data_IF_176065863321
#
_entry.id   IF_176065863321
#
_cell.length_a   1.000
_cell.length_b   1.000
_cell.length_c   1.000
_cell.angle_alpha   90.00
_cell.angle_beta   90.00
_cell.angle_gamma   90.00
#
_symmetry.space_group_name_H-M   'P 1'
#
loop_
_entity.id
_entity.type
_entity.pdbx_description
1 polymer ?
#
# COMPACT_ATOMS: atom_id res chain seq x y z
N UNK A 1 -14.70 3.42 1.72
CA UNK A 1 -14.42 4.08 3.17
C UNK A 1 -12.76 3.08 3.58
N UNK A 2 -11.98 4.69 3.38
CA UNK A 2 -10.87 4.37 4.12
C UNK A 2 -10.24 4.40 5.94
N UNK A 3 -9.58 4.10 6.47
CA UNK A 3 -9.45 4.24 7.75
C UNK A 3 -8.23 3.98 7.90
N UNK A 4 -7.42 5.73 8.04
CA UNK A 4 -6.23 5.86 8.71
C UNK A 4 -5.48 4.67 9.47
N UNK A 5 -4.78 4.40 9.36
CA UNK A 5 -3.25 3.09 10.66
C UNK A 5 -2.49 4.05 10.62
N UNK A 6 -1.78 5.04 10.01
CA UNK A 6 -0.43 5.03 9.97
C UNK A 6 -0.04 5.74 11.27
N UNK A 7 -0.88 6.16 12.10
CA UNK A 7 0.06 7.19 13.65
C UNK A 7 -0.25 6.03 14.46
N UNK A 8 0.30 6.19 15.50
CA UNK A 8 0.39 5.44 17.11
C UNK A 8 1.05 3.87 17.06
N UNK A 9 1.72 3.46 16.42
CA UNK A 9 2.49 2.31 16.37
C UNK A 9 3.38 2.45 17.55
N UNK A 10 3.84 1.11 17.44
CA UNK A 10 5.22 0.74 18.55
C UNK A 10 5.81 0.00 17.80
N UNK A 11 7.17 0.04 18.00
CA UNK A 11 8.31 -0.67 17.38
C UNK A 11 9.28 -1.44 18.59
N UNK A 12 9.91 -2.50 18.06
CA UNK A 12 10.71 -3.09 18.82
C UNK A 12 11.68 -3.89 18.19
N UNK A 13 12.91 -4.03 18.35
CA UNK A 13 13.83 -4.39 17.24
C UNK A 13 14.30 -5.90 18.15
N UNK A 14 14.50 -7.29 17.59
CA UNK A 14 14.18 -8.50 17.60
C UNK A 14 15.83 -9.17 17.32
N UNK A 15 17.04 -8.33 18.04
CA UNK A 15 18.42 -8.62 17.99
C UNK A 15 18.64 -9.75 17.79
N UNK A 16 18.05 -11.05 18.32
CA UNK A 16 18.48 -12.37 17.86
C UNK A 16 17.56 -13.14 17.09
N UNK A 17 16.84 -12.08 16.28
CA UNK A 17 15.77 -13.29 15.26
C UNK A 17 14.98 -14.28 16.25
N UNK A 18 14.45 -14.36 16.94
CA UNK A 18 13.81 -15.26 17.96
C UNK A 18 12.33 -14.97 18.13
N UNK A 19 11.95 -14.01 18.13
CA UNK A 19 10.76 -13.17 18.55
C UNK A 19 9.30 -14.11 18.35
N UNK A 20 9.80 -14.51 16.85
CA UNK A 20 9.06 -15.32 15.98
C UNK A 20 8.70 -16.90 16.09
N UNK A 21 10.05 -17.64 16.67
CA UNK A 21 10.12 -18.59 17.25
C UNK A 21 9.19 -18.79 18.85
N UNK A 22 9.59 -17.73 19.35
CA UNK A 22 9.18 -17.82 20.83
C UNK A 22 7.22 -17.26 20.29
N UNK A 23 6.67 -17.27 19.50
CA UNK A 23 5.26 -17.08 19.57
C UNK A 23 5.07 -15.46 19.72
N UNK A 24 5.80 -14.47 19.61
CA UNK A 24 5.29 -12.81 19.59
C UNK A 24 4.15 -12.81 18.79
N UNK A 25 4.06 -12.94 17.56
CA UNK A 25 2.79 -12.70 17.01
C UNK A 25 1.22 -13.10 17.29
N UNK A 26 1.02 -14.37 17.86
CA UNK A 26 0.16 -15.19 18.10
C UNK A 26 -0.15 -15.03 19.59
N UNK A 27 0.76 -14.46 20.64
CA UNK A 27 0.25 -14.94 22.17
C UNK A 27 0.65 -13.29 22.61
N UNK A 28 -0.81 -12.79 23.09
CA UNK A 28 -0.34 -11.32 24.16
C UNK A 28 0.20 -11.30 25.42
N UNK A 29 0.68 -12.45 25.92
CA UNK A 29 1.21 -12.49 26.75
C UNK A 29 2.82 -12.90 27.01
N UNK A 30 3.17 -12.87 25.36
CA UNK A 30 4.68 -12.49 25.40
C UNK A 30 5.07 -10.93 25.13
N UNK A 31 3.78 -10.00 25.59
CA UNK A 31 4.66 -8.67 25.86
C UNK A 31 4.84 -8.82 27.03
N UNK A 32 4.60 -9.32 28.06
CA UNK A 32 5.20 -9.34 29.20
C UNK A 32 6.17 -10.63 29.32
N UNK A 33 6.57 -11.30 28.81
CA UNK A 33 8.00 -12.21 28.98
C UNK A 33 9.20 -10.82 28.80
N UNK A 34 9.63 -10.58 29.61
CA UNK A 34 10.66 -9.74 29.87
C UNK A 34 12.42 -10.72 30.01
N UNK A 35 13.08 -11.17 28.32
CA UNK A 35 14.11 -11.66 29.40
C UNK A 35 15.24 -10.76 28.85
N UNK A 36 16.36 -10.90 28.82
CA UNK A 36 17.18 -10.28 28.69
C UNK A 36 17.82 -9.75 27.05
N UNK A 37 17.20 -10.23 26.35
CA UNK A 37 17.51 -10.66 24.97
C UNK A 37 16.44 -10.19 23.72
N UNK A 38 15.35 -9.20 24.67
CA UNK A 38 14.39 -8.86 24.14
C UNK A 38 13.92 -7.01 24.48
N UNK A 39 14.41 -6.42 23.57
CA UNK A 39 13.88 -4.78 24.17
C UNK A 39 12.78 -4.80 24.02
N UNK A 40 12.42 -4.04 24.66
CA UNK A 40 10.68 -3.58 25.30
C UNK A 40 9.94 -2.80 23.75
N UNK A 41 9.08 -2.37 23.79
CA UNK A 41 7.73 -2.33 22.88
C UNK A 41 7.98 -0.54 23.38
N UNK A 42 8.58 0.25 21.91
CA UNK A 42 8.75 1.88 22.24
C UNK A 42 7.59 2.27 20.97
N UNK A 43 7.17 3.33 22.12
CA UNK A 43 6.80 4.40 20.37
C UNK A 43 7.31 4.64 19.54
N UNK A 44 6.70 4.63 18.26
CA UNK A 44 6.95 4.64 16.76
C UNK A 44 6.66 6.45 16.86
N UNK A 45 7.43 7.12 16.60
CA UNK A 45 7.05 8.69 16.08
C UNK A 45 6.43 8.66 15.28
N UNK A 46 6.82 8.45 13.74
CA UNK A 46 6.11 8.13 12.31
C UNK A 46 6.20 7.20 11.87
N UNK A 47 5.90 6.87 10.57
CA UNK A 47 5.78 5.37 9.60
C UNK A 47 7.17 6.17 8.84
N UNK A 48 8.17 5.88 8.76
CA UNK A 48 9.34 6.47 7.89
C UNK A 48 10.56 5.34 8.18
N UNK A 49 11.55 5.30 7.30
CA UNK A 49 12.91 4.55 7.31
C UNK A 49 13.26 4.62 8.30
N UNK A 50 13.45 3.90 9.05
CA UNK A 50 14.53 3.50 10.17
C UNK A 50 15.35 4.55 10.78
N UNK A 51 16.33 4.52 9.81
CA UNK A 51 17.27 5.43 9.55
C UNK A 51 17.56 7.06 9.55
N UNK A 52 15.94 7.43 9.23
CA UNK A 52 15.83 8.86 9.24
C UNK A 52 14.66 9.25 10.63
N UNK A 53 14.73 8.07 11.21
CA UNK A 53 14.02 8.34 12.89
C UNK A 53 15.30 8.40 13.58
N UNK A 54 16.08 7.82 13.51
CA UNK A 54 17.26 6.94 14.67
C UNK A 54 18.75 7.45 14.60
N UNK A 55 18.77 7.98 13.30
CA UNK A 55 20.28 8.23 12.83
C UNK A 55 20.42 9.66 12.76
N UNK A 56 21.11 10.50 13.64
CA UNK A 56 21.60 12.07 13.20
C UNK A 56 22.21 12.13 11.35
N UNK A 57 23.04 11.16 11.06
CA UNK A 57 23.69 10.78 10.09
C UNK A 57 23.15 10.02 8.95
N UNK A 58 21.67 9.67 8.53
CA UNK A 58 20.96 8.88 7.97
C UNK A 58 21.22 8.17 6.43
N UNK A 59 22.43 8.90 6.21
CA UNK A 59 22.82 8.97 4.68
C UNK A 59 24.11 8.44 4.73
N UNK A 60 24.99 8.24 5.39
CA UNK A 60 26.66 7.53 5.50
C UNK A 60 26.69 7.06 7.06
N UNK A 61 27.76 5.82 7.13
CA UNK A 61 28.51 5.59 7.98
C UNK A 61 27.97 4.01 8.13
N UNK A 62 29.03 3.49 9.02
CA UNK A 62 29.31 2.24 9.30
C UNK A 62 27.52 1.59 10.30
N UNK A 63 27.81 2.80 11.23
CA UNK A 63 26.42 2.67 12.46
C UNK A 63 25.46 2.29 11.66
N UNK A 64 25.00 2.63 10.43
CA UNK A 64 23.56 2.73 9.98
C UNK A 64 23.38 1.01 9.54
N UNK A 65 24.68 -0.09 9.30
CA UNK A 65 24.16 -1.54 9.53
C UNK A 65 23.59 -1.90 10.80
N UNK A 66 23.69 -1.33 11.81
CA UNK A 66 23.10 -1.62 12.84
C UNK A 66 21.34 -1.30 12.73
N UNK A 67 21.04 -1.19 11.67
CA UNK A 67 19.30 -1.14 11.49
C UNK A 67 19.31 -2.72 10.57
N UNK A 68 19.94 -3.16 10.53
CA UNK A 68 19.87 -4.05 9.06
C UNK A 68 20.05 -5.45 9.65
N UNK A 69 21.19 -5.86 11.00
CA UNK A 69 20.99 -7.10 12.10
C UNK A 69 20.41 -7.61 12.42
N UNK A 70 19.10 -7.15 12.51
CA UNK A 70 18.41 -7.62 13.22
C UNK A 70 16.67 -7.50 12.52
N UNK A 71 15.79 -8.26 12.69
CA UNK A 71 14.49 -8.07 12.49
C UNK A 71 13.53 -7.19 12.99
N UNK A 72 12.76 -5.67 12.92
CA UNK A 72 11.86 -4.96 13.60
C UNK A 72 10.79 -5.37 13.58
N UNK A 73 9.76 -5.73 14.63
CA UNK A 73 8.91 -5.83 14.97
C UNK A 73 7.41 -4.31 15.34
N UNK A 74 6.81 -4.43 14.40
CA UNK A 74 5.40 -3.25 14.63
C UNK A 74 4.34 -3.76 15.06
N UNK A 75 3.98 -2.94 16.07
CA UNK A 75 2.50 -3.19 16.35
C UNK A 75 1.82 -2.13 16.55
N UNK A 76 0.30 -2.08 16.09
CA UNK A 76 -0.60 -1.52 15.66
C UNK A 76 -1.78 -2.13 16.20
N UNK A 77 -2.53 -1.15 17.37
CA UNK A 77 -4.27 -1.58 17.86
C UNK A 77 -4.85 -0.72 17.34
N UNK A 78 -6.23 -1.32 16.85
CA UNK A 78 -6.99 -0.45 16.55
C UNK A 78 -8.63 -1.33 16.50
N UNK A 79 -9.64 -0.36 16.76
CA UNK A 79 -11.33 -0.81 16.65
C UNK A 79 -11.86 -0.38 15.72
N UNK A 80 -12.64 -1.24 15.23
CA UNK A 80 -13.57 -1.35 14.46
C UNK A 80 -15.25 -1.51 14.83
N UNK A 81 -15.98 -1.07 13.75
CA UNK A 81 -17.38 -1.38 14.04
C UNK A 81 -18.16 -1.72 12.28
N UNK A 82 -17.71 -2.64 12.25
CA UNK A 82 -18.22 -3.28 10.86
C UNK A 82 -19.62 -4.09 10.75
N UNK A 83 -20.63 -3.78 9.41
CA UNK A 83 -21.22 -5.07 9.38
C UNK A 83 -21.44 -6.12 8.68
N UNK A 84 -21.88 -7.35 9.03
CA UNK A 84 -21.83 -8.81 8.28
C UNK A 84 -21.18 -8.74 7.21
N UNK A 85 -21.53 -7.78 5.83
CA UNK A 85 -22.09 -7.99 4.44
C UNK A 85 -20.26 -6.95 3.93
N UNK A 86 -19.51 -6.33 5.35
CA UNK A 86 -18.82 -5.56 4.92
C UNK A 86 -17.30 -6.75 4.44
N UNK A 87 -16.60 -5.81 3.68
CA UNK A 87 -15.17 -6.30 3.55
C UNK A 87 -14.20 -5.44 3.72
N UNK A 88 -13.08 -5.92 4.46
CA UNK A 88 -11.94 -5.18 4.66
C UNK A 88 -10.45 -5.88 4.15
N UNK A 89 -10.16 -4.88 4.15
CA UNK A 89 -8.63 -4.69 3.33
C UNK A 89 -7.65 -3.97 4.07
N UNK A 90 -6.88 -4.88 4.66
CA UNK A 90 -5.24 -4.31 4.96
C UNK A 90 -4.69 -3.91 3.93
N UNK A 91 -4.33 -2.59 3.68
CA UNK A 91 -3.20 -1.96 2.55
C UNK A 91 -2.43 -1.42 3.27
N UNK A 92 -1.23 -1.64 2.43
CA UNK A 92 0.27 -0.75 2.71
C UNK A 92 0.84 -0.12 1.17
N UNK A 93 0.97 0.56 1.14
CA UNK A 93 2.11 1.75 0.02
C UNK A 93 3.22 1.29 -0.13
N UNK A 94 4.07 1.25 1.23
CA UNK A 94 5.54 1.01 1.34
C UNK A 94 6.12 0.15 2.37
N UNK A 95 6.95 -0.82 1.94
CA UNK A 95 7.28 -1.46 3.12
C UNK A 95 8.65 -1.38 2.35
N UNK A 96 9.97 -1.19 3.56
CA UNK A 96 11.17 -2.17 2.84
C UNK A 96 12.15 -2.60 3.87
N UNK A 97 12.40 -3.97 3.51
CA UNK A 97 12.23 -4.81 2.25
C UNK A 97 11.36 -5.79 2.50
N UNK A 98 11.61 -6.99 3.29
CA UNK A 98 10.57 -7.79 3.80
C UNK A 98 9.57 -7.85 4.58
N UNK A 99 8.74 -8.15 4.72
CA UNK A 99 8.33 -8.09 5.47
C UNK A 99 6.80 -9.01 5.87
N UNK A 100 6.50 -9.34 7.17
CA UNK A 100 5.54 -10.62 7.11
C UNK A 100 4.25 -10.37 8.29
N UNK A 101 3.06 -10.30 8.34
CA UNK A 101 2.05 -9.83 8.70
C UNK A 101 0.73 -11.08 9.35
N UNK A 102 0.74 -9.78 10.83
CA UNK A 102 -0.30 -10.76 11.59
C UNK A 102 -1.07 -9.97 11.90
N UNK A 103 -2.62 -10.63 12.01
CA UNK A 103 -3.36 -10.23 12.65
C UNK A 103 -4.35 -10.54 13.59
N UNK A 104 -4.67 -10.49 14.87
CA UNK A 104 -5.17 -11.52 16.30
C UNK A 104 -4.77 -12.47 15.93
N UNK A 105 -3.17 -12.72 15.97
CA UNK A 105 -2.26 -13.89 16.01
C UNK A 105 -2.27 -14.52 14.69
N UNK A 106 -3.22 -14.24 13.86
CA UNK A 106 -3.53 -15.12 12.69
C UNK A 106 -2.26 -14.57 11.26
N UNK A 107 -1.93 -15.27 10.61
CA UNK A 107 -0.59 -14.93 9.85
C UNK A 107 -1.36 -14.72 8.31
N UNK A 108 -0.84 -13.95 7.82
CA UNK A 108 -1.77 -13.20 6.90
C UNK A 108 -1.03 -13.31 5.60
N UNK A 109 0.59 -13.33 6.01
CA UNK A 109 0.98 -13.18 4.74
C UNK A 109 2.23 -12.49 4.83
N UNK A 110 3.38 -12.43 3.78
CA UNK A 110 4.56 -11.98 3.25
C UNK A 110 4.51 -10.66 2.62
N UNK A 111 5.54 -10.20 2.10
CA UNK A 111 5.58 -9.07 0.67
C UNK A 111 7.36 -8.70 1.02
N UNK A 112 7.46 -8.55 -0.24
CA UNK A 112 9.20 -7.97 -0.91
C UNK A 112 8.97 -7.09 -1.57
N UNK A 113 10.10 -6.38 -1.69
CA UNK A 113 10.03 -5.36 -2.67
C UNK A 113 9.84 -4.08 -1.46
N UNK A 114 9.91 -3.01 -1.77
CA UNK A 114 9.92 -1.52 -1.55
C UNK A 114 9.37 -0.55 -2.33
N UNK A 115 9.09 -0.56 -3.33
CA UNK A 115 7.96 0.56 -3.92
C UNK A 115 6.30 0.12 -4.43
N UNK A 116 6.44 -1.21 -4.78
CA UNK A 116 5.16 -2.00 -4.97
C UNK A 116 4.05 -1.90 -3.99
N UNK A 117 2.86 -1.05 -3.45
CA UNK A 117 2.01 -1.42 -2.85
C UNK A 117 1.32 -2.89 -2.59
N UNK A 118 0.79 -2.83 -1.10
CA UNK A 118 -0.37 -4.59 -1.75
C UNK A 118 -0.82 -4.36 -0.42
N UNK A 119 -1.55 -5.82 -0.57
CA UNK A 119 -3.07 -5.76 0.60
C UNK A 119 -3.16 -7.08 0.89
N UNK A 120 -3.88 -7.21 1.87
CA UNK A 120 -4.40 -8.56 2.38
C UNK A 120 -6.05 -8.37 2.67
N UNK A 121 -6.65 -9.63 2.36
CA UNK A 121 -8.24 -9.32 2.69
C UNK A 121 -8.29 -10.01 4.48
N UNK A 122 -8.77 -9.29 4.82
CA UNK A 122 -9.09 -9.34 6.51
C UNK A 122 -10.26 -10.05 7.21
N UNK A 123 -11.67 -10.48 6.33
CA UNK A 123 -12.44 -11.03 6.29
C UNK A 123 -12.65 -11.60 7.53
N UNK A 124 -12.07 -12.55 7.51
CA UNK A 124 -11.91 -14.31 8.21
C UNK A 124 -11.52 -14.27 9.34
N UNK A 125 -10.75 -13.13 9.57
CA UNK A 125 -9.84 -12.73 10.88
C UNK A 125 -9.80 -11.41 11.61
N UNK A 126 -10.87 -10.86 11.43
CA UNK A 126 -10.81 -9.16 11.83
C UNK A 126 -12.04 -9.45 13.05
N UNK A 127 -11.88 -8.52 13.71
CA UNK A 127 -12.71 -8.69 15.13
C UNK A 127 -13.52 -7.64 14.99
N UNK A 128 -14.70 -7.64 13.91
CA UNK A 128 -15.88 -6.94 13.67
C UNK A 128 -16.45 -5.79 14.18
N UNK A 129 -16.44 -6.29 15.64
CA UNK A 129 -16.73 -5.12 16.20
C UNK A 129 -15.42 -5.40 17.61
N UNK A 130 -14.91 -4.97 17.92
CA UNK A 130 -13.68 -4.43 18.55
C UNK A 130 -12.72 -4.38 18.32
N UNK A 131 -11.66 -4.61 19.35
CA UNK A 131 -10.16 -4.61 19.11
C UNK A 131 -9.25 -5.53 18.15
N UNK A 132 -8.43 -4.81 17.71
CA UNK A 132 -7.74 -5.95 16.56
C UNK A 132 -6.12 -5.46 16.75
N UNK A 133 -4.96 -6.80 16.69
CA UNK A 133 -3.84 -6.08 16.63
C UNK A 133 -3.29 -6.68 16.00
N UNK A 134 -2.62 -5.84 15.44
CA UNK A 134 -1.53 -6.16 14.05
C UNK A 134 -0.43 -6.11 14.48
N UNK A 135 0.42 -7.04 14.03
CA UNK A 135 2.01 -7.42 14.09
C UNK A 135 2.74 -7.19 12.69
N UNK A 136 3.37 -6.69 12.35
CA UNK A 136 4.12 -6.58 11.37
C UNK A 136 5.96 -6.62 11.47
N UNK A 137 6.71 -8.25 11.03
CA UNK A 137 8.13 -8.27 11.11
C UNK A 137 8.27 -7.40 9.58
N UNK A 138 9.56 -6.54 9.83
CA UNK A 138 10.47 -6.32 8.85
C UNK A 138 11.92 -6.24 8.82
N UNK A 139 12.52 -6.77 7.97
CA UNK A 139 13.91 -6.81 7.70
C UNK A 139 14.34 -6.17 6.24
N UNK A 140 15.37 -5.90 6.46
CA UNK A 140 16.29 -5.78 5.22
C UNK A 140 17.64 -6.18 5.17
N UNK A 141 18.00 -7.45 5.41
CA UNK A 141 19.38 -7.82 5.06
C UNK A 141 20.46 -7.37 4.20
N UNK A 142 21.58 -7.07 5.11
CA UNK A 142 22.63 -6.94 3.91
C UNK A 142 22.80 -8.09 2.81
N UNK A 143 23.26 -8.39 1.65
CA UNK A 143 23.43 -9.45 1.39
C UNK A 143 24.68 -10.57 1.79
N UNK A 144 24.14 -11.59 2.13
CA UNK A 144 25.11 -13.00 2.02
C UNK A 144 26.84 -12.93 1.98
N UNK A 145 27.63 -12.96 2.93
CA UNK A 145 29.43 -13.36 2.10
C UNK A 145 28.76 -14.72 1.08
N UNK A 146 28.86 -14.24 -0.46
CA UNK A 146 29.72 -15.83 -0.71
C UNK A 146 31.43 -16.13 -0.62
N UNK A 147 30.60 -17.52 0.19
CA UNK A 147 32.07 -18.26 1.37
C UNK A 147 33.20 -18.19 -0.16
N UNK A 148 33.92 -17.21 0.64
CA UNK A 148 35.17 -17.31 -0.58
C UNK A 148 35.44 -16.09 -0.96
N UNK A 149 34.55 -15.29 -1.19
CA UNK A 149 34.39 -13.70 -1.87
C UNK A 149 35.21 -13.08 -1.14
N UNK A 150 36.99 -12.38 -1.07
CA UNK A 150 37.66 -11.61 -0.52
C UNK A 150 37.81 -10.10 -1.25
N UNK A 151 36.80 -10.03 -2.13
CA UNK A 151 36.42 -8.63 -2.65
C UNK A 151 36.40 -7.48 -1.80
N UNK A 152 35.23 -8.29 -0.46
CA UNK A 152 35.10 -7.40 0.07
C UNK A 152 35.90 -6.67 1.61
N UNK A 153 36.90 -8.33 1.90
CA UNK A 153 38.21 -7.36 2.66
C UNK A 153 38.89 -6.47 1.45
N UNK A 154 39.07 -6.52 0.80
CA UNK A 154 40.03 -5.76 -0.49
C UNK A 154 39.66 -4.27 -0.20
N UNK A 155 38.32 -4.07 -0.70
CA UNK A 155 37.93 -3.16 -0.90
C UNK A 155 36.55 -2.67 0.10
N UNK A 156 36.55 -2.83 1.16
CA UNK A 156 35.63 -2.42 1.81
C UNK A 156 33.86 -2.56 1.47
N UNK A 157 34.20 -3.03 -0.09
CA UNK A 157 32.61 -2.91 -0.63
C UNK A 157 31.76 -4.21 0.10
N UNK A 158 30.28 -3.47 0.01
CA UNK A 158 29.09 -4.53 0.39
C UNK A 158 28.78 -5.22 -0.74
N UNK A 159 28.47 -6.21 -0.81
CA UNK A 159 28.09 -6.91 -2.23
C UNK A 159 26.81 -6.70 -1.58
N UNK A 160 25.86 -6.50 -2.82
CA UNK A 160 24.46 -6.90 -2.60
C UNK A 160 23.76 -7.47 -3.89
N UNK A 161 22.65 -8.79 -3.73
CA UNK A 161 22.46 -9.50 -4.37
C UNK A 161 21.07 -8.84 -5.34
N UNK A 162 21.25 -8.04 -5.70
CA UNK A 162 20.23 -7.01 -6.52
C UNK A 162 18.93 -6.86 -5.82
N UNK A 163 18.76 -7.01 -4.44
CA UNK A 163 17.80 -6.59 -3.82
C UNK A 163 17.30 -5.00 -3.86
N UNK A 164 18.12 -4.31 -3.84
CA UNK A 164 17.89 -3.03 -4.32
C UNK A 164 18.25 -2.53 -5.41
N UNK A 165 18.07 -2.59 -6.52
CA UNK A 165 18.81 -2.71 -7.56
C UNK A 165 19.50 -1.23 -8.13
N UNK A 166 19.10 0.19 -7.66
CA UNK A 166 20.13 1.75 -7.57
C UNK A 166 21.45 1.99 -6.59
N UNK A 167 21.73 0.80 -5.69
CA UNK A 167 22.33 0.96 -4.96
C UNK A 167 23.89 0.70 -4.72
N UNK A 168 24.12 -0.26 -6.34
CA UNK A 168 25.05 -1.11 -6.21
C UNK A 168 26.26 -0.57 -6.37
N UNK A 169 26.52 0.58 -6.49
CA UNK A 169 27.68 0.37 -7.24
C UNK A 169 29.41 0.40 -6.26
N UNK A 170 29.28 -1.17 -6.12
CA UNK A 170 30.63 -1.64 -5.69
C UNK A 170 31.96 -1.14 -6.33
N UNK A 171 31.84 -0.20 -7.01
CA UNK A 171 32.79 0.52 -7.89
C UNK A 171 33.22 1.82 -7.63
N UNK A 172 32.01 2.57 -7.00
CA UNK A 172 32.19 3.74 -6.05
C UNK A 172 33.06 3.77 -5.11
N UNK A 173 34.26 4.92 -5.25
CA UNK A 173 34.90 5.15 -3.74
C UNK A 173 34.23 5.60 -3.11
N UNK A 174 32.98 5.85 -2.28
CA UNK A 174 32.31 6.12 -1.59
C UNK A 174 31.25 4.30 -1.31
N UNK A 175 31.85 3.91 0.00
CA UNK A 175 31.17 2.76 0.79
C UNK A 175 29.96 3.41 0.89
N UNK A 176 28.50 2.98 0.52
CA UNK A 176 27.68 3.31 1.14
C UNK A 176 26.85 2.38 1.79
N UNK A 177 26.98 2.74 2.97
CA UNK A 177 26.68 1.70 4.13
C UNK A 177 24.57 1.55 4.77
N UNK A 178 24.44 2.34 3.83
CA UNK A 178 22.93 2.49 3.81
C UNK A 178 21.69 1.16 3.49
N UNK A 179 21.19 0.41 3.90
CA UNK A 179 20.19 -0.31 3.46
C UNK A 179 19.01 0.03 3.61
N UNK A 180 18.06 1.01 3.55
CA UNK A 180 16.82 1.27 4.15
C UNK A 180 15.71 0.19 4.81
N UNK A 181 15.56 0.28 6.27
CA UNK A 181 14.71 -0.68 6.50
C UNK A 181 13.42 0.27 7.01
N UNK A 182 12.07 -0.35 7.17
CA UNK A 182 11.19 -0.12 7.76
C UNK A 182 9.92 0.15 6.97
N UNK A 183 8.29 0.43 7.56
CA UNK A 183 7.04 0.72 7.04
C UNK A 183 7.48 2.39 7.06
N UNK A 184 7.88 2.49 5.53
CA UNK A 184 7.68 3.97 4.96
C UNK A 184 6.54 5.24 4.45
N UNK A 185 5.73 4.28 4.29
CA UNK A 185 4.47 4.56 3.37
C UNK A 185 3.43 4.33 4.28
N UNK A 186 1.88 4.58 3.98
CA UNK A 186 0.93 4.84 4.52
C UNK A 186 -0.04 3.32 4.81
N UNK A 187 -0.11 3.04 5.98
CA UNK A 187 -1.10 1.76 6.13
C UNK A 187 -2.40 1.73 6.50
N UNK A 188 -3.11 1.91 6.07
CA UNK A 188 -4.87 2.04 5.90
C UNK A 188 -5.98 0.97 5.82
N UNK A 189 -7.28 1.19 6.21
CA UNK A 189 -7.83 0.06 6.01
C UNK A 189 -8.88 0.31 4.48
N UNK A 190 -8.90 -0.81 3.80
CA UNK A 190 -9.80 -0.40 2.72
C UNK A 190 -11.27 -1.43 3.36
N UNK A 191 -12.41 -0.37 3.30
CA UNK A 191 -13.54 -1.14 4.13
C UNK A 191 -14.59 -0.89 2.70
N UNK A 192 -15.14 -1.78 2.08
CA UNK A 192 -16.31 -1.69 1.10
C UNK A 192 -17.42 -1.77 1.94
N UNK A 193 -18.31 -1.69 2.12
CA UNK A 193 -19.80 -2.24 2.33
C UNK A 193 -20.31 -3.15 1.55
N UNK A 194 -21.31 -3.60 1.64
CA UNK A 194 -21.96 -4.87 1.21
C UNK A 194 -22.40 -4.37 -0.38
N UNK A 195 -22.63 -3.68 -0.88
CA UNK A 195 -22.85 -3.42 -2.09
C UNK A 195 -21.52 -2.16 -2.36
N UNK A 196 -21.10 -2.67 -3.06
CA UNK A 196 -19.67 -1.76 -3.68
C UNK A 196 -18.71 -1.95 -5.15
N UNK A 197 -17.51 -1.24 -5.18
CA UNK A 197 -16.45 -2.14 -6.09
C UNK A 197 -16.06 -3.52 -5.46
N UNK A 198 -15.88 -4.34 -6.59
CA UNK A 198 -15.24 -5.70 -6.11
C UNK A 198 -13.96 -5.62 -6.27
N UNK A 199 -13.49 -4.21 -7.15
CA UNK A 199 -11.90 -3.78 -7.48
C UNK A 199 -12.15 -2.97 -7.67
N UNK A 200 -10.94 -1.77 -7.99
CA UNK A 200 -10.60 -0.67 -8.46
C UNK A 200 -11.44 -0.18 -10.16
N UNK A 201 -12.16 0.56 -9.83
CA UNK A 201 -12.93 0.87 -11.83
C UNK A 201 -11.60 1.10 -12.19
N UNK A 202 -11.45 0.65 -13.79
CA UNK A 202 -10.38 0.29 -15.26
C UNK A 202 -10.86 1.49 -16.07
N UNK A 203 -9.98 2.62 -15.53
CA UNK A 203 -10.20 3.98 -16.58
C UNK A 203 -9.36 3.51 -18.12
N UNK A 204 -9.64 3.69 -19.00
CA UNK A 204 -8.24 3.82 -20.34
C UNK A 204 -9.35 4.48 -21.64
N UNK A 205 -8.09 5.07 -22.43
CA UNK A 205 -8.60 6.33 -22.94
C UNK A 205 -7.85 6.03 -24.58
N UNK A 206 -7.96 6.76 -26.05
CA UNK A 206 -7.84 6.79 -26.70
C UNK A 206 -7.81 8.19 -27.58
N UNK A 207 -6.86 8.64 -27.97
CA UNK A 207 -6.81 9.99 -28.49
C UNK A 207 -6.91 9.50 -29.91
N UNK A 208 -7.29 10.79 -30.63
CA UNK A 208 -7.22 10.66 -32.18
C UNK A 208 -6.39 11.06 -32.58
N UNK A 209 -6.10 11.39 -34.18
CA UNK A 209 -4.98 11.71 -34.82
C UNK A 209 -4.41 12.78 -34.64
N UNK A 210 -5.25 13.99 -34.43
CA UNK A 210 -5.08 15.15 -33.96
C UNK A 210 -4.86 15.50 -33.04
N UNK A 211 -4.95 14.93 -31.92
CA UNK A 211 -5.11 14.96 -30.22
C UNK A 211 -5.59 15.98 -29.83
N UNK A 212 -6.52 15.72 -30.25
CA UNK A 212 -8.08 16.97 -29.82
C UNK A 212 -9.11 16.23 -28.86
N UNK A 213 -9.37 14.81 -29.33
CA UNK A 213 -10.15 14.18 -28.93
C UNK A 213 -10.16 12.80 -28.35
N UNK A 214 -10.90 12.92 -27.16
CA UNK A 214 -10.46 11.32 -26.54
C UNK A 214 -11.62 10.30 -26.14
N UNK A 215 -11.83 9.56 -26.71
CA UNK A 215 -12.20 8.55 -26.79
C UNK A 215 -12.32 7.25 -25.14
N UNK A 216 -13.03 7.71 -24.36
CA UNK A 216 -12.70 6.89 -23.04
C UNK A 216 -13.31 6.19 -22.76
N UNK A 217 -13.16 5.05 -22.01
CA UNK A 217 -13.70 3.48 -21.83
C UNK A 217 -13.69 3.60 -20.24
N UNK A 218 -14.82 3.17 -19.45
CA UNK A 218 -14.44 2.63 -18.10
C UNK A 218 -15.17 1.80 -18.07
N UNK A 219 -14.51 0.33 -17.47
CA UNK A 219 -14.70 -0.78 -16.86
C UNK A 219 -14.99 -0.47 -14.71
N UNK A 220 -16.20 -1.21 -14.80
CA UNK A 220 -16.64 -1.24 -13.40
C UNK A 220 -17.18 -2.71 -12.86
N UNK A 221 -15.99 -3.29 -11.89
CA UNK A 221 -16.52 -4.16 -11.42
C UNK A 221 -17.77 -4.36 -9.89
N UNK A 222 -18.98 -4.95 -10.16
CA UNK A 222 -19.68 -3.90 -9.08
C UNK A 222 -19.82 -5.31 -8.23
N UNK A 223 -19.90 -5.25 -6.67
CA UNK A 223 -20.43 -6.81 -6.35
C UNK A 223 -21.77 -6.18 -5.73
N UNK A 224 -22.87 -7.23 -5.95
CA UNK A 224 -24.45 -6.92 -5.54
C UNK A 224 -25.26 -5.87 -5.79
N UNK A 225 -24.57 -5.62 -7.16
CA UNK A 225 -25.12 -4.64 -8.25
C UNK A 225 -26.79 -4.36 -7.80
N UNK A 226 -27.87 -4.91 -7.22
CA UNK A 226 -29.25 -4.92 -7.16
C UNK A 226 -29.41 -3.31 -6.44
N UNK A 227 -30.11 -2.61 -7.89
CA UNK A 227 -30.69 -1.10 -7.50
C UNK A 227 -29.39 0.02 -7.68
N UNK A 228 -28.45 0.02 -8.14
CA UNK A 228 -27.71 0.62 -7.95
C UNK A 228 -27.74 1.46 -9.57
N UNK A 229 -26.53 2.64 -8.84
CA UNK A 229 -26.22 3.75 -10.53
C UNK A 229 -25.39 4.33 -10.55
N UNK A 230 -24.21 4.25 -11.44
CA UNK A 230 -22.89 4.67 -11.63
C UNK A 230 -22.89 6.07 -11.96
N UNK A 231 -22.22 6.78 -11.56
CA UNK A 231 -22.02 8.45 -10.99
C UNK A 231 -20.50 8.13 -11.94
N UNK A 232 -19.96 8.97 -13.09
CA UNK A 232 -18.47 8.93 -13.25
C UNK A 232 -18.48 10.67 -13.82
N UNK A 233 -17.47 11.29 -13.70
CA UNK A 233 -17.07 12.34 -14.20
C UNK A 233 -15.62 12.44 -13.93
N UNK A 234 -15.04 13.55 -14.76
CA UNK A 234 -13.96 14.04 -15.19
C UNK A 234 -13.88 15.09 -14.92
N UNK A 235 -12.71 15.77 -13.97
CA UNK A 235 -12.69 17.38 -13.54
C UNK A 235 -11.10 17.53 -14.81
N UNK A 236 -11.13 18.73 -14.71
CA UNK A 236 -9.89 19.18 -15.43
C UNK A 236 -9.32 19.62 -13.74
N UNK A 237 -8.29 19.38 -13.77
CA UNK A 237 -7.47 19.31 -12.47
C UNK A 237 -6.66 20.98 -12.36
N UNK A 238 -6.38 21.35 -13.56
CA UNK A 238 -6.08 22.62 -13.36
C UNK A 238 -6.61 24.05 -13.35
N UNK A 239 -7.92 24.03 -13.61
CA UNK A 239 -9.05 24.62 -13.32
C UNK A 239 -10.25 24.43 -12.47
N UNK A 240 -10.48 23.37 -11.91
CA UNK A 240 -11.38 22.79 -11.44
C UNK A 240 -12.76 22.42 -12.28
N UNK A 241 -12.65 22.59 -13.52
CA UNK A 241 -14.28 22.30 -14.07
C UNK A 241 -14.17 20.87 -14.70
N UNK A 242 -15.69 20.56 -14.35
CA UNK A 242 -16.10 19.35 -14.65
C UNK A 242 -16.54 19.67 -15.89
N UNK A 243 -15.57 18.78 -16.77
CA UNK A 243 -15.38 18.44 -18.02
C UNK A 243 -16.41 17.27 -19.47
N UNK A 244 -16.48 16.47 -17.77
CA UNK A 244 -17.48 15.40 -18.62
C UNK A 244 -18.10 14.73 -17.08
N UNK A 245 -19.73 14.50 -17.42
CA UNK A 245 -20.40 13.89 -15.86
C UNK A 245 -21.64 13.12 -16.65
N UNK A 246 -21.40 11.27 -16.63
CA UNK A 246 -22.99 11.04 -16.71
C UNK A 246 -22.83 10.31 -15.49
N UNK A 247 -24.24 9.81 -15.78
CA UNK A 247 -25.17 9.29 -14.63
C UNK A 247 -25.97 8.06 -15.70
N UNK A 248 -25.26 6.58 -14.99
CA UNK A 248 -26.50 5.61 -15.75
C UNK A 248 -26.64 4.39 -14.65
N UNK A 249 -27.78 4.03 -14.93
CA UNK A 249 -28.43 3.16 -14.03
C UNK A 249 -27.79 1.53 -14.25
N UNK A 250 -27.23 1.14 -13.55
CA UNK A 250 -26.80 -0.37 -13.48
C UNK A 250 -27.86 -1.58 -13.83
N UNK A 251 -28.51 -1.42 -15.23
CA UNK A 251 -29.49 -2.31 -15.54
C UNK A 251 -28.72 -3.47 -16.46
N UNK A 252 -29.31 -4.54 -16.49
CA UNK A 252 -28.86 -5.86 -17.40
C UNK A 252 -27.36 -5.92 -17.46
N UNK A 253 -26.74 -5.88 -16.13
CA UNK A 253 -25.56 -6.12 -15.86
C UNK A 253 -25.12 -7.63 -15.82
N UNK A 254 -24.02 -7.68 -16.82
CA UNK A 254 -23.51 -9.20 -17.02
C UNK A 254 -23.24 -9.67 -15.92
N UNK A 255 -23.44 -11.27 -15.40
CA UNK A 255 -22.50 -11.83 -13.79
C UNK A 255 -21.80 -12.41 -14.76
N UNK A 256 -20.59 -11.91 -13.56
CA UNK A 256 -19.29 -12.18 -13.95
C UNK A 256 -18.84 -13.60 -12.56
N UNK A 257 -18.92 -14.60 -13.75
CA UNK A 257 -18.63 -15.66 -12.79
C UNK A 257 -18.94 -16.46 -11.44
N UNK A 258 -18.87 -15.59 -10.53
CA UNK A 258 -19.66 -15.65 -9.21
C UNK A 258 -21.50 -14.50 -9.07
N UNK A 259 -21.96 -15.41 -8.55
CA UNK A 259 -23.95 -14.64 -9.01
C UNK A 259 -23.76 -13.16 -8.25
N UNK A 260 -22.85 -13.24 -7.30
CA UNK A 260 -22.76 -11.65 -6.49
C UNK A 260 -21.61 -10.48 -7.36
N UNK A 261 -21.32 -11.12 -8.44
CA UNK A 261 -20.76 -10.08 -9.00
C UNK A 261 -21.19 -9.66 -10.78
N UNK A 262 -20.71 -8.27 -11.01
CA UNK A 262 -21.72 -8.26 -12.21
C UNK A 262 -20.49 -6.61 -12.83
N UNK A 263 -20.36 -6.70 -14.36
CA UNK A 263 -19.28 -6.07 -14.85
C UNK A 263 -20.22 -4.51 -15.82
N UNK A 264 -19.59 -4.01 -15.66
CA UNK A 264 -20.32 -2.74 -16.18
C UNK A 264 -19.22 -2.30 -17.31
N UNK A 265 -19.55 -1.60 -18.58
CA UNK A 265 -18.69 -1.02 -19.11
C UNK A 265 -19.64 0.56 -19.89
N UNK A 266 -18.62 1.32 -19.80
CA UNK A 266 -19.08 2.75 -19.86
C UNK A 266 -18.51 3.67 -20.88
N UNK A 267 -19.07 4.09 -22.15
CA UNK A 267 -17.88 5.18 -22.78
C UNK A 267 -18.38 6.61 -22.88
N UNK A 268 -17.36 7.25 -22.94
CA UNK A 268 -18.16 8.84 -23.16
C UNK A 268 -16.21 9.46 -24.19
N UNK A 269 -16.41 10.53 -24.60
CA UNK A 269 -15.88 11.76 -25.57
C UNK A 269 -15.78 12.81 -24.68
N UNK A 270 -14.66 12.88 -24.83
CA UNK A 270 -13.68 14.52 -24.43
C UNK A 270 -13.49 15.11 -25.64
N UNK A 271 -13.92 16.13 -26.05
CA UNK A 271 -13.46 17.23 -26.74
C UNK A 271 -12.29 18.27 -26.39
N UNK A 272 -11.95 18.96 -26.88
CA UNK A 272 -10.58 19.99 -26.78
C UNK A 272 -9.59 19.50 -25.62
N UNK A 273 -9.37 18.48 -25.98
CA UNK A 273 -8.27 17.44 -24.88
C UNK A 273 -6.84 18.48 -24.50
N UNK A 274 -6.82 18.76 -23.27
CA UNK A 274 -5.39 19.16 -22.84
C UNK A 274 -4.54 18.04 -22.97
N UNK A 275 -3.25 18.25 -23.16
CA UNK A 275 -2.40 16.92 -23.41
C UNK A 275 -1.45 17.59 -22.24
N UNK A 276 -0.63 16.52 -21.33
CA UNK A 276 0.42 16.48 -20.51
C UNK A 276 1.44 17.39 -21.37
N UNK A 277 2.28 17.52 -20.58
CA UNK A 277 3.35 17.98 -21.29
C UNK A 277 4.35 18.67 -19.83
N UNK A 278 5.90 18.06 -20.20
CA UNK A 278 6.96 18.49 -19.38
C UNK A 278 6.97 19.95 -19.10
N UNK A 279 7.08 20.48 -18.15
CA UNK A 279 7.01 21.86 -17.69
C UNK A 279 8.02 22.76 -18.61
N UNK A 280 8.98 21.82 -19.32
CA UNK A 280 10.16 22.96 -20.40
C UNK A 280 9.14 22.93 -21.48
N UNK A 281 8.00 21.85 -22.09
CA UNK A 281 7.41 22.05 -23.38
C UNK A 281 6.20 22.87 -23.04
N UNK A 282 5.57 22.63 -21.88
CA UNK A 282 3.76 23.02 -21.91
C UNK A 282 3.65 22.81 -20.47
N UNK A 283 2.39 22.69 -20.09
CA UNK A 283 1.85 22.87 -18.63
C UNK A 283 1.41 21.25 -18.57
N UNK A 284 1.57 20.70 -17.42
CA UNK A 284 1.58 19.38 -17.01
C UNK A 284 0.42 19.28 -16.66
N UNK A 285 -0.78 19.28 -17.59
CA UNK A 285 -2.05 18.96 -17.50
C UNK A 285 -2.37 17.82 -17.03
N UNK A 286 -3.55 17.51 -15.75
CA UNK A 286 -3.98 16.06 -15.80
C UNK A 286 -5.59 16.26 -15.07
N UNK A 287 -6.26 15.51 -15.67
CA UNK A 287 -7.38 15.19 -15.53
C UNK A 287 -7.39 14.02 -14.07
N UNK A 288 -9.25 14.77 -13.42
CA UNK A 288 -9.40 13.87 -12.02
C UNK A 288 -10.48 13.12 -12.39
N UNK A 289 -10.13 11.54 -12.96
CA UNK A 289 -11.33 10.61 -13.26
C UNK A 289 -11.98 10.52 -11.38
N UNK A 290 -13.08 10.60 -11.12
CA UNK A 290 -14.11 10.29 -10.16
C UNK A 290 -15.47 9.10 -11.02
N UNK A 291 -15.68 7.83 -9.78
CA UNK A 291 -16.73 6.84 -10.13
C UNK A 291 -17.19 6.72 -8.58
N UNK A 292 -18.27 7.11 -8.89
CA UNK A 292 -19.51 6.77 -7.51
C UNK A 292 -20.43 5.62 -7.65
N UNK A 293 -20.20 4.56 -6.63
CA UNK A 293 -21.68 3.98 -6.81
C UNK A 293 -22.77 4.69 -5.64
N UNK A 294 -23.92 4.58 -6.55
CA UNK A 294 -24.95 5.27 -5.45
C UNK A 294 -26.40 4.27 -5.61
N UNK A 295 -27.10 3.98 -4.15
CA UNK A 295 -27.99 3.50 -4.24
C UNK A 295 -29.16 4.13 -4.97
N UNK A 296 -30.21 3.73 -5.47
CA UNK A 296 -31.49 4.44 -5.76
C UNK A 296 -31.77 5.58 -5.27
N UNK A 297 -31.66 5.80 -3.91
CA UNK A 297 -31.86 7.03 -2.94
C UNK A 297 -30.90 8.03 -3.60
N UNK A 298 -29.86 7.97 -3.98
CA UNK A 298 -28.85 8.73 -4.41
C UNK A 298 -27.53 8.68 -3.29
N UNK A 299 -27.48 7.51 -2.03
CA UNK A 299 -26.94 7.85 -1.06
C UNK A 299 -25.62 6.73 -2.03
N UNK A 300 -24.09 7.23 -1.73
CA UNK A 300 -23.23 7.07 -2.03
C UNK A 300 -22.80 5.80 -1.53
N UNK A 301 -22.86 4.93 -2.27
CA UNK A 301 -22.46 2.99 -1.74
C UNK A 301 -20.62 3.28 -1.39
N UNK A 302 -20.16 3.46 -2.69
CA UNK A 302 -18.74 3.76 -2.69
C UNK A 302 -18.13 4.14 -4.03
N UNK A 303 -16.89 4.84 -3.67
CA UNK A 303 -16.41 6.04 -4.74
C UNK A 303 -14.94 5.45 -5.37
N UNK A 304 -14.73 5.87 -6.07
CA UNK A 304 -12.84 5.84 -6.53
C UNK A 304 -12.83 7.31 -7.17
N UNK A 305 -11.31 7.58 -6.80
CA UNK A 305 -10.88 8.94 -7.53
C UNK A 305 -9.23 8.26 -8.31
N UNK A 306 -9.46 8.57 -9.40
CA UNK A 306 -7.48 8.72 -9.87
C UNK A 306 -7.15 9.97 -10.73
N UNK A 307 -6.16 9.97 -11.17
CA UNK A 307 -5.39 11.29 -11.39
C UNK A 307 -4.82 10.29 -13.29
N UNK A 308 -4.97 11.57 -14.31
CA UNK A 308 -4.21 10.90 -15.07
C UNK A 308 -4.41 11.50 -16.30
#
# INVERSE_FOLDING_TARGET
>A
MRQDLSRNWEILQDVHDTCEQLGLPEHEEFMTLRGPQISEWEPLPELKQLQLLYSEHPYWGRELRYFNDAPWWYKKEFELSLDATDRVELCFTNVDYYCKIWLNGVYLGSHEGYSAPFSFPLNEVVQRNGKNRLIVKVWSPWDEKVAGDRQEERTGAVYRNMVKGTYEHSDTFIQRDVNPVGIYGSVSLRIQKGTGFAENPEFSYQLDEALERADLHLQVKVRRPEAVSLRWSITDCFTGVVVLSKNEELTGVQPCGDSELAVACLDGTLSNVRLWNTWDKGTPFVYRVKVTLCAKNGTVLDAYEETT
#
